data_IF_355421619916
#
_entry.id   IF_355421619916
#
_cell.length_a   1.000
_cell.length_b   1.000
_cell.length_c   1.000
_cell.angle_alpha   90.00
_cell.angle_beta   90.00
_cell.angle_gamma   90.00
#
_symmetry.space_group_name_H-M   'P 1'
#
loop_
_entity.id
_entity.type
_entity.pdbx_description
1 polymer ?
#
# COMPACT_ATOMS: atom_id res chain seq x y z
N UNK A 1 -10.68 -7.33 54.89
CA UNK A 1 -10.35 -6.35 54.03
C UNK A 1 -8.69 -6.48 53.19
N UNK A 2 -7.74 -7.50 53.49
CA UNK A 2 -7.00 -7.65 52.51
C UNK A 2 -6.85 -7.89 51.14
N UNK A 3 -8.41 -8.82 50.95
CA UNK A 3 -8.21 -10.34 49.78
C UNK A 3 -9.12 -8.42 48.89
N UNK A 4 -9.77 -7.82 49.41
CA UNK A 4 -10.37 -7.12 47.89
C UNK A 4 -8.94 -6.06 47.50
N UNK A 5 -7.94 -5.45 48.07
CA UNK A 5 -6.90 -4.85 47.43
C UNK A 5 -6.02 -5.80 46.50
N UNK A 6 -5.92 -6.89 46.89
CA UNK A 6 -5.08 -8.14 46.27
C UNK A 6 -6.05 -8.50 44.96
N UNK A 7 -7.06 -8.45 44.84
CA UNK A 7 -7.92 -8.53 43.53
C UNK A 7 -7.75 -7.67 42.63
N UNK A 8 -8.10 -6.53 43.18
CA UNK A 8 -7.72 -5.15 42.38
C UNK A 8 -6.57 -4.72 41.93
N UNK A 9 -5.43 -5.52 42.56
CA UNK A 9 -3.76 -5.39 42.32
C UNK A 9 -3.86 -6.07 41.15
N UNK A 10 -4.41 -7.23 41.23
CA UNK A 10 -4.05 -8.49 40.06
C UNK A 10 -4.35 -8.19 38.77
N UNK A 11 -5.85 -7.43 38.88
CA UNK A 11 -6.19 -6.75 37.58
C UNK A 11 -5.66 -5.91 37.05
N UNK A 12 -4.65 -4.75 37.48
CA UNK A 12 -4.38 -3.75 36.71
C UNK A 12 -3.79 -3.89 35.83
N UNK A 13 -3.58 -3.58 34.28
CA UNK A 13 -2.68 -2.95 33.59
C UNK A 13 -1.37 -2.85 33.99
N UNK A 14 -0.32 -3.81 33.70
CA UNK A 14 0.92 -3.45 33.89
C UNK A 14 1.46 -2.71 32.44
N UNK A 15 1.82 -1.21 32.95
CA UNK A 15 2.59 -0.59 31.42
C UNK A 15 4.17 -0.89 32.24
N UNK A 16 4.85 -0.54 30.79
CA UNK A 16 6.36 0.12 30.56
C UNK A 16 6.50 1.51 30.43
N UNK A 17 7.92 1.55 30.76
CA UNK A 17 8.13 3.02 30.78
C UNK A 17 9.13 2.87 29.48
N UNK A 18 9.17 4.06 28.63
CA UNK A 18 9.68 3.71 26.86
C UNK A 18 10.79 5.41 26.70
N UNK A 19 12.42 5.27 26.91
CA UNK A 19 12.69 6.49 26.56
C UNK A 19 12.81 7.18 25.70
N UNK A 20 12.93 8.05 25.48
CA UNK A 20 12.57 8.99 24.44
C UNK A 20 13.37 8.66 23.00
N UNK A 21 14.45 8.08 23.71
CA UNK A 21 15.22 7.14 21.71
C UNK A 21 14.83 6.02 21.40
N UNK A 22 13.93 5.88 21.94
CA UNK A 22 13.03 4.52 21.55
C UNK A 22 11.91 4.74 21.29
N UNK A 23 11.27 5.52 21.89
CA UNK A 23 9.90 6.48 21.47
C UNK A 23 10.22 6.95 19.80
N UNK A 24 11.78 7.95 19.68
CA UNK A 24 11.63 8.17 17.91
C UNK A 24 12.40 7.22 17.34
N UNK A 25 12.43 5.60 17.00
CA UNK A 25 12.57 4.85 16.65
C UNK A 25 11.31 4.48 15.99
N UNK A 26 9.87 5.08 16.56
CA UNK A 26 8.98 4.79 16.13
C UNK A 26 7.73 5.95 15.48
N UNK A 27 8.59 7.04 15.16
CA UNK A 27 7.81 8.37 14.30
C UNK A 27 8.32 7.97 12.85
N UNK A 28 7.63 8.20 11.98
CA UNK A 28 7.90 8.45 10.61
C UNK A 28 7.72 10.18 10.35
N UNK A 29 8.40 10.54 9.85
CA UNK A 29 8.77 12.13 9.11
C UNK A 29 8.11 12.01 7.50
N UNK A 30 6.82 12.52 7.60
CA UNK A 30 7.14 12.49 5.82
C UNK A 30 7.91 13.56 4.89
N UNK A 31 8.63 14.16 5.47
CA UNK A 31 9.44 14.94 4.37
C UNK A 31 11.26 14.01 4.67
N UNK A 32 11.33 12.94 5.01
CA UNK A 32 12.27 12.18 5.51
C UNK A 32 12.26 10.83 4.63
N UNK A 33 10.92 10.25 4.57
CA UNK A 33 10.70 9.60 3.45
C UNK A 33 10.53 9.16 2.11
N UNK A 34 11.56 8.49 1.80
CA UNK A 34 11.64 8.43 0.54
C UNK A 34 10.74 6.99 -0.71
N UNK A 35 10.87 7.30 -1.73
CA UNK A 35 10.09 6.54 -2.60
C UNK A 35 10.94 5.45 -2.66
N UNK A 36 9.88 4.04 -2.85
CA UNK A 36 10.58 2.85 -2.71
C UNK A 36 11.72 2.76 -3.63
N UNK A 37 12.92 1.93 -3.57
CA UNK A 37 13.77 1.46 -4.44
C UNK A 37 13.60 1.55 -5.82
N UNK A 38 12.53 0.90 -6.14
CA UNK A 38 11.72 0.40 -7.56
C UNK A 38 12.10 1.44 -8.23
N UNK A 39 11.32 2.61 -7.39
CA UNK A 39 10.33 3.61 -8.21
C UNK A 39 12.14 5.15 -7.96
N UNK A 40 12.74 4.47 -7.76
CA UNK A 40 14.30 5.14 -8.08
C UNK A 40 15.05 4.32 -9.39
N UNK A 41 15.05 3.80 -9.48
CA UNK A 41 15.50 2.66 -10.80
C UNK A 41 15.28 3.62 -12.01
N UNK A 42 16.91 3.87 -12.27
CA UNK A 42 17.22 5.07 -13.41
C UNK A 42 17.05 4.37 -14.97
N UNK A 43 17.16 2.89 -14.59
CA UNK A 43 16.64 2.01 -15.98
C UNK A 43 15.11 1.61 -16.10
N UNK A 44 14.23 1.90 -15.21
CA UNK A 44 13.03 2.25 -15.23
C UNK A 44 12.60 3.17 -15.80
N UNK A 45 11.74 3.41 -16.60
CA UNK A 45 11.21 4.93 -17.33
C UNK A 45 10.20 5.04 -15.82
N UNK A 46 9.80 6.51 -15.93
CA UNK A 46 9.11 7.25 -15.35
C UNK A 46 7.50 6.70 -15.40
N UNK A 47 7.18 6.61 -16.70
CA UNK A 47 6.09 6.39 -17.21
C UNK A 47 5.56 4.54 -16.80
N UNK A 48 6.51 3.95 -17.10
CA UNK A 48 6.44 2.44 -16.78
C UNK A 48 5.67 2.22 -15.10
N UNK A 49 6.97 3.08 -14.34
CA UNK A 49 6.34 3.35 -12.89
C UNK A 49 5.48 3.35 -12.62
N UNK A 50 4.79 4.74 -13.76
CA UNK A 50 3.33 5.06 -13.27
C UNK A 50 2.36 4.56 -13.29
N UNK A 51 2.60 3.53 -14.52
CA UNK A 51 1.80 2.20 -14.25
C UNK A 51 1.30 1.52 -13.38
N UNK A 52 2.20 1.53 -12.96
CA UNK A 52 2.41 -0.07 -11.56
C UNK A 52 1.91 0.56 -10.01
N UNK A 53 2.38 1.94 -9.77
CA UNK A 53 2.73 2.63 -8.57
C UNK A 53 1.88 4.21 -8.74
N UNK A 54 1.65 4.76 -7.33
CA UNK A 54 1.54 5.74 -7.63
C UNK A 54 2.68 6.63 -7.79
N UNK A 55 2.75 8.02 -8.26
CA UNK A 55 3.66 8.56 -8.79
C UNK A 55 4.98 8.69 -7.20
N UNK A 56 4.76 8.54 -6.30
CA UNK A 56 5.99 8.38 -5.06
C UNK A 56 4.70 7.33 -4.12
N UNK A 57 5.59 6.07 -3.31
CA UNK A 57 4.93 5.33 -2.96
C UNK A 57 5.92 4.94 -1.82
N UNK A 58 5.69 5.65 -0.36
CA UNK A 58 6.06 6.05 0.83
C UNK A 58 6.28 5.07 1.68
N UNK A 59 6.96 4.47 2.00
CA UNK A 59 6.38 3.33 3.36
C UNK A 59 6.79 3.66 4.61
N UNK A 60 5.66 3.91 5.21
CA UNK A 60 5.93 4.39 7.24
C UNK A 60 5.57 3.57 8.12
N UNK A 61 4.90 2.16 7.60
CA UNK A 61 4.96 1.03 8.49
C UNK A 61 4.81 -0.47 7.99
N UNK A 62 6.31 -0.97 8.33
CA UNK A 62 6.69 -2.15 8.13
C UNK A 62 5.66 -3.53 8.96
N UNK A 63 5.88 -4.54 8.17
CA UNK A 63 5.19 -5.37 9.00
C UNK A 63 6.43 -5.60 10.39
N UNK A 64 5.88 -6.54 11.57
CA UNK A 64 6.84 -6.85 12.45
C UNK A 64 7.20 -8.38 12.21
N UNK A 65 8.64 -8.43 11.76
CA UNK A 65 9.50 -9.90 11.45
C UNK A 65 10.22 -9.47 10.60
N UNK A 66 10.86 -10.60 9.74
CA UNK A 66 11.43 -10.86 8.78
C UNK A 66 11.35 -10.66 7.31
N UNK A 67 9.87 -10.10 7.44
CA UNK A 67 9.58 -9.89 6.13
C UNK A 67 10.31 -9.03 5.31
N UNK A 68 11.21 -9.87 4.25
CA UNK A 68 12.00 -8.94 3.22
C UNK A 68 11.29 -8.53 2.41
N UNK A 69 10.49 -7.39 2.51
CA UNK A 69 9.55 -6.69 1.09
C UNK A 69 9.96 -5.55 0.40
N UNK A 70 10.29 -4.96 -0.31
CA UNK A 70 10.33 -2.91 -0.59
C UNK A 70 9.61 -2.62 0.35
N UNK A 71 8.27 -2.52 0.57
CA UNK A 71 7.94 -1.86 1.74
C UNK A 71 8.40 -1.74 3.19
N UNK A 72 8.60 -2.77 3.89
CA UNK A 72 9.31 -3.45 4.99
C UNK A 72 11.24 -2.78 4.95
N UNK A 73 11.58 -3.16 3.90
CA UNK A 73 12.75 -2.80 4.07
C UNK A 73 12.68 -1.01 3.85
N UNK A 74 12.15 -0.56 3.44
CA UNK A 74 11.85 1.04 2.91
C UNK A 74 11.16 1.70 4.39
N UNK A 75 10.89 0.92 5.42
CA UNK A 75 9.84 1.65 6.52
C UNK A 75 10.38 1.93 7.65
N UNK A 76 10.46 3.83 8.01
CA UNK A 76 10.85 3.76 9.24
C UNK A 76 10.39 3.32 10.68
N UNK A 77 9.34 2.79 10.53
CA UNK A 77 8.52 1.89 11.73
C UNK A 77 8.08 0.78 11.45
N UNK A 78 8.48 -0.54 12.43
CA UNK A 78 8.13 -1.84 12.12
C UNK A 78 7.54 -2.05 13.62
N UNK A 79 6.58 -3.31 13.09
CA UNK A 79 5.85 -3.36 14.64
C UNK A 79 4.54 -3.42 14.71
N UNK A 80 3.89 -3.33 13.41
CA UNK A 80 2.42 -2.96 13.67
C UNK A 80 2.13 -5.00 12.82
N UNK A 81 1.44 -5.95 13.75
CA UNK A 81 1.22 -7.16 13.46
C UNK A 81 0.18 -7.10 12.71
N UNK A 82 0.37 -7.70 11.06
CA UNK A 82 -0.42 -8.25 10.01
C UNK A 82 -1.10 -6.69 9.21
N UNK A 83 -0.16 -5.59 9.44
CA UNK A 83 -0.43 -4.13 8.76
C UNK A 83 0.66 -3.64 8.42
N UNK A 84 0.66 -3.10 6.95
CA UNK A 84 1.48 -2.35 6.76
C UNK A 84 0.54 -0.89 6.42
N UNK A 85 1.47 0.54 6.49
CA UNK A 85 1.08 1.46 6.00
C UNK A 85 2.18 2.75 4.84
N UNK A 86 1.18 2.84 3.78
CA UNK A 86 2.31 3.99 3.07
C UNK A 86 1.33 4.64 3.07
N UNK A 87 2.18 6.13 2.09
CA UNK A 87 1.14 7.17 1.98
C UNK A 87 1.79 7.11 0.06
N UNK A 88 0.58 7.17 -0.64
CA UNK A 88 0.77 7.18 -1.75
C UNK A 88 0.70 8.79 -2.43
N UNK A 89 1.40 8.76 -3.05
CA UNK A 89 1.00 10.49 -3.64
C UNK A 89 1.19 10.49 -5.01
N UNK A 90 0.19 11.32 -5.13
CA UNK A 90 0.28 11.59 -7.01
C UNK A 90 -0.46 12.09 -7.36
N UNK A 91 0.17 13.21 -8.69
CA UNK A 91 0.31 14.22 -9.45
C UNK A 91 -1.49 14.10 -10.01
N UNK A 92 -1.61 14.95 -10.22
CA UNK A 92 -3.29 15.18 -10.76
C UNK A 92 -3.39 14.22 -12.32
N UNK A 93 -4.48 13.27 -12.28
CA UNK A 93 -4.73 12.49 -13.21
C UNK A 93 -3.86 11.37 -13.01
N UNK A 94 -2.89 10.68 -12.23
CA UNK A 94 -1.82 9.72 -11.72
C UNK A 94 -2.49 8.61 -10.75
N UNK A 95 -2.38 7.45 -10.76
CA UNK A 95 -2.70 6.53 -10.32
C UNK A 95 -2.34 5.07 -11.04
N UNK A 96 -2.40 3.93 -9.49
CA UNK A 96 -1.79 2.80 -10.34
C UNK A 96 -2.70 2.33 -11.29
N UNK A 97 -2.75 1.48 -12.04
CA UNK A 97 -3.41 0.63 -13.38
C UNK A 97 -4.40 -0.43 -12.06
N UNK A 98 -5.25 -1.06 -12.64
CA UNK A 98 -5.96 -2.28 -11.94
C UNK A 98 -5.32 -3.39 -11.80
N UNK A 99 -5.30 -3.53 -10.14
CA UNK A 99 -4.52 -4.89 -9.76
C UNK A 99 -5.42 -5.61 -9.05
N UNK A 100 -5.38 -6.61 -8.02
CA UNK A 100 -5.57 -7.49 -7.27
C UNK A 100 -4.93 -7.47 -5.88
N UNK A 101 -5.35 -8.07 -4.98
CA UNK A 101 -4.98 -8.58 -3.77
C UNK A 101 -5.18 -10.09 -3.55
N UNK A 102 -4.46 -10.99 -3.22
CA UNK A 102 -5.43 -12.63 -2.92
C UNK A 102 -5.71 -13.03 -1.65
N UNK A 103 -5.27 -12.13 -0.94
CA UNK A 103 -5.36 -12.34 0.36
C UNK A 103 -6.02 -11.35 1.40
N UNK A 104 -5.19 -9.83 1.03
CA UNK A 104 -5.32 -8.61 2.21
C UNK A 104 -6.39 -7.60 1.44
N UNK A 105 -7.28 -7.40 2.47
CA UNK A 105 -7.76 -6.27 2.25
C UNK A 105 -6.91 -4.79 1.83
N UNK A 106 -7.11 -3.85 0.89
CA UNK A 106 -6.52 -2.42 0.94
C UNK A 106 -7.11 -1.24 1.24
N UNK A 107 -6.98 -0.64 2.05
CA UNK A 107 -7.91 0.26 2.38
C UNK A 107 -7.44 1.77 2.58
N UNK A 108 -7.96 2.59 1.64
CA UNK A 108 -7.95 4.06 1.25
C UNK A 108 -8.28 4.91 1.90
N UNK A 109 -7.60 6.29 2.60
CA UNK A 109 -8.06 7.04 3.05
C UNK A 109 -7.42 8.65 2.24
N UNK A 110 -8.25 9.48 2.15
CA UNK A 110 -8.10 10.49 1.25
C UNK A 110 -7.57 11.55 2.34
N UNK A 111 -6.20 12.08 2.46
CA UNK A 111 -5.72 13.12 3.24
C UNK A 111 -5.42 14.36 2.83
N UNK A 112 -4.91 14.10 1.46
CA UNK A 112 -5.07 15.46 1.00
C UNK A 112 -5.88 15.12 -0.53
N UNK A 113 -6.39 15.99 -0.99
CA UNK A 113 -7.06 16.33 -2.74
C UNK A 113 -8.44 15.28 -2.56
N UNK A 114 -8.49 15.19 -3.84
CA UNK A 114 -9.46 14.21 -4.55
C UNK A 114 -9.52 13.00 -5.13
N UNK A 115 -9.70 11.62 -5.13
CA UNK A 115 -9.36 10.23 -5.50
C UNK A 115 -10.66 9.67 -6.13
N UNK A 116 -10.64 8.97 -7.28
CA UNK A 116 -11.20 8.46 -7.98
C UNK A 116 -10.60 6.62 -7.33
N UNK A 117 -11.50 6.04 -7.05
CA UNK A 117 -11.43 4.68 -7.16
C UNK A 117 -12.39 3.84 -8.04
N UNK A 118 -11.48 3.02 -8.53
CA UNK A 118 -12.38 1.98 -9.31
C UNK A 118 -12.20 0.93 -9.14
N UNK A 119 -13.12 -0.21 -9.35
CA UNK A 119 -13.11 -2.04 -9.13
C UNK A 119 -13.62 -2.52 -10.15
N UNK A 120 -13.54 -3.60 -10.44
CA UNK A 120 -13.79 -4.99 -10.94
C UNK A 120 -12.79 -4.95 -12.65
N UNK A 121 -13.00 -5.98 -13.24
CA UNK A 121 -11.94 -6.07 -14.26
C UNK A 121 -11.91 -5.15 -15.68
N UNK A 122 -13.25 -4.53 -15.47
CA UNK A 122 -12.96 -3.14 -16.76
C UNK A 122 -13.59 -1.89 -15.64
N UNK A 123 -13.21 -1.93 -14.51
CA UNK A 123 -12.94 -0.93 -14.04
C UNK A 123 -14.38 -0.01 -14.40
N UNK A 124 -15.67 -0.76 -13.97
CA UNK A 124 -16.92 -0.33 -14.24
C UNK A 124 -17.64 0.20 -13.15
N UNK A 125 -17.27 -0.29 -11.81
CA UNK A 125 -17.60 0.74 -10.93
C UNK A 125 -16.52 1.82 -10.28
N UNK A 126 -17.17 2.64 -9.61
CA UNK A 126 -16.20 3.92 -9.63
C UNK A 126 -17.20 4.40 -8.29
N UNK A 127 -15.92 4.99 -7.46
CA UNK A 127 -16.66 6.45 -6.65
C UNK A 127 -15.55 7.31 -6.23
N UNK A 128 -15.95 8.77 -6.28
CA UNK A 128 -15.09 9.59 -5.85
C UNK A 128 -14.98 9.95 -4.28
N UNK A 129 -13.85 9.85 -3.99
CA UNK A 129 -13.34 10.41 -2.90
C UNK A 129 -12.82 11.64 -2.02
N UNK A 130 -13.53 12.24 -1.58
CA UNK A 130 -13.11 13.74 -0.95
C UNK A 130 -12.11 13.77 0.62
N UNK A 131 -11.30 14.71 0.81
CA UNK A 131 -10.68 14.24 2.18
C UNK A 131 -11.15 13.53 3.12
N UNK A 132 -10.46 12.67 4.26
CA UNK A 132 -11.07 11.98 5.37
C UNK A 132 -12.10 11.16 4.52
N UNK A 133 -12.52 10.97 3.32
CA UNK A 133 -13.53 9.80 3.26
C UNK A 133 -12.11 8.25 3.34
N UNK A 134 -13.35 7.15 3.48
CA UNK A 134 -12.17 6.12 3.53
C UNK A 134 -13.16 5.00 2.49
N UNK A 135 -12.44 4.23 1.82
CA UNK A 135 -12.64 3.31 1.13
C UNK A 135 -11.94 1.86 1.38
N UNK A 136 -12.49 0.65 1.95
CA UNK A 136 -12.12 -0.76 1.85
C UNK A 136 -12.19 -2.02 1.02
N UNK A 137 -11.39 -2.28 0.03
CA UNK A 137 -11.79 -3.04 -0.72
C UNK A 137 -10.96 -4.57 -0.53
N UNK A 138 -11.78 -5.11 -0.40
CA UNK A 138 -11.73 -6.75 -0.37
C UNK A 138 -11.03 -7.70 -0.90
N UNK A 139 -9.98 -8.63 -0.70
CA UNK A 139 -9.35 -9.65 -1.48
C UNK A 139 -9.94 -9.87 -2.67
N UNK A 140 -9.27 -10.08 -3.99
CA UNK A 140 -9.63 -10.66 -5.25
C UNK A 140 -10.53 -9.93 -5.84
N UNK A 141 -11.13 -8.80 -5.82
CA UNK A 141 -11.55 -7.19 -6.30
C UNK A 141 -9.99 -6.96 -6.99
N UNK A 142 -10.35 -6.71 -7.89
CA UNK A 142 -9.33 -5.60 -9.03
C UNK A 142 -9.97 -4.16 -8.80
N UNK A 143 -8.78 -3.41 -8.05
CA UNK A 143 -9.24 -1.93 -7.92
C UNK A 143 -8.01 -1.08 -8.12
N UNK A 144 -8.12 -0.17 -8.84
CA UNK A 144 -7.24 1.00 -8.72
C UNK A 144 -7.57 2.60 -8.38
N UNK A 145 -6.77 3.47 -8.16
CA UNK A 145 -7.26 4.76 -7.69
C UNK A 145 -6.34 6.16 -8.51
N UNK A 146 -7.05 6.98 -8.58
CA UNK A 146 -6.85 7.76 -9.44
C UNK A 146 -6.60 9.49 -8.79
N UNK A 147 -6.26 10.40 -8.63
CA UNK A 147 -5.85 11.47 -8.16
C UNK A 147 -7.04 12.17 -9.40
N UNK A 148 -7.70 12.78 -8.85
CA UNK A 148 -8.99 13.74 -9.67
C UNK A 148 -8.90 14.98 -9.42
N UNK A 149 -8.46 15.40 -8.46
CA UNK A 149 -7.63 16.54 -8.13
C UNK A 149 -7.06 17.92 -8.97
N UNK A 150 -6.93 18.86 -8.85
CA UNK A 150 -6.28 19.68 -9.56
C UNK A 150 -4.74 20.13 -9.18
N UNK A 151 -4.66 19.67 -7.95
CA UNK A 151 -2.73 19.77 -7.16
C UNK A 151 -2.61 18.31 -6.95
N UNK A 152 -1.08 18.33 -6.27
CA UNK A 152 -0.76 16.85 -6.09
C UNK A 152 -1.42 16.12 -4.47
N UNK A 153 -2.27 14.77 -5.09
CA UNK A 153 -2.48 14.15 -3.99
C UNK A 153 -2.38 13.18 -3.35
N UNK A 154 -2.79 13.03 -2.04
CA UNK A 154 -2.18 12.00 -1.02
C UNK A 154 -2.88 11.18 -0.20
N UNK A 155 -3.06 9.90 -0.42
CA UNK A 155 -3.65 8.70 -0.19
C UNK A 155 -2.90 7.89 0.68
N UNK A 156 -3.59 7.64 1.90
CA UNK A 156 -3.04 6.82 2.73
C UNK A 156 -3.73 5.49 2.30
N UNK A 157 -2.51 4.09 2.43
CA UNK A 157 -2.95 3.31 2.01
C UNK A 157 -2.83 1.84 3.07
N UNK A 158 -3.35 1.24 3.71
CA UNK A 158 -3.60 0.66 4.87
C UNK A 158 -3.67 -0.75 4.12
N UNK A 159 -2.81 -2.51 4.23
CA UNK A 159 -2.80 -3.63 3.99
C UNK A 159 -3.18 -3.76 5.30
N UNK A 160 -4.25 -5.02 4.93
CA UNK A 160 -4.50 -6.11 6.65
C UNK A 160 -4.78 -6.90 6.25
N UNK A 161 -4.67 -8.25 6.76
CA UNK A 161 -5.45 -9.32 6.72
C UNK A 161 -4.46 -10.39 6.04
N UNK A 162 -3.57 -10.50 6.48
CA UNK A 162 -2.98 -11.60 5.41
C UNK A 162 -1.47 -11.45 5.07
N UNK A 163 -0.82 -12.39 4.15
CA UNK A 163 0.76 -12.32 3.79
C UNK A 163 1.12 -11.33 3.12
N UNK A 164 1.76 -10.05 3.86
CA UNK A 164 1.96 -8.82 3.40
C UNK A 164 3.40 -9.56 2.30
N UNK A 165 3.28 -10.01 0.78
CA UNK A 165 4.40 -9.97 0.13
C UNK A 165 4.31 -9.67 -0.83
N UNK A 166 4.76 -9.16 -2.40
CA UNK A 166 4.51 -9.37 -3.42
C UNK A 166 4.38 -10.12 -4.57
N UNK A 167 3.71 -11.39 -3.77
CA UNK A 167 3.08 -12.53 -4.41
C UNK A 167 1.05 -12.19 -4.36
N UNK A 168 1.29 -11.23 -3.38
CA UNK A 168 -0.19 -10.93 -3.31
C UNK A 168 -0.82 -10.03 -4.23
N UNK A 169 -0.25 -9.97 -4.64
CA UNK A 169 0.15 -8.36 -5.99
C UNK A 169 -0.03 -8.90 -6.99
N UNK A 170 -1.54 -9.04 -7.93
CA UNK A 170 -1.41 -9.16 -9.18
C UNK A 170 -2.42 -8.27 -10.03
N UNK A 171 -1.34 -7.77 -10.78
CA UNK A 171 -1.40 -6.60 -11.90
C UNK A 171 -2.78 -7.59 -13.06
N UNK A 172 -3.95 -6.57 -13.01
CA UNK A 172 -4.51 -7.05 -14.90
C UNK A 172 -3.67 -7.06 -15.90
N UNK A 173 -3.97 -8.10 -17.02
CA UNK A 173 -3.33 -8.68 -18.20
C UNK A 173 -2.72 -7.45 -18.98
N UNK A 174 -3.63 -6.30 -19.14
CA UNK A 174 -3.43 -4.64 -19.88
C UNK A 174 -1.99 -4.21 -19.62
N UNK A 175 -1.96 -4.54 -17.94
CA UNK A 175 -0.55 -3.65 -17.83
C UNK A 175 0.81 -4.46 -18.32
N UNK A 176 0.72 -5.69 -18.03
CA UNK A 176 1.47 -6.30 -19.36
C UNK A 176 2.12 -6.10 -20.43
N UNK A 177 1.16 -5.79 -21.04
CA UNK A 177 1.05 -5.24 -22.57
C UNK A 177 1.45 -3.67 -22.26
N UNK A 178 0.65 -2.98 -21.48
CA UNK A 178 0.94 -1.38 -21.70
C UNK A 178 2.74 -1.12 -20.90
N UNK A 179 3.46 -2.55 -20.42
CA UNK A 179 4.57 -2.33 -20.11
C UNK A 179 5.69 -2.35 -20.60
N UNK A 180 5.50 -4.10 -21.87
CA UNK A 180 5.96 -3.89 -22.72
C UNK A 180 5.92 -3.41 -24.22
N UNK A 181 4.94 -2.45 -24.47
CA UNK A 181 5.11 -1.12 -25.29
C UNK A 181 5.85 0.24 -24.88
N UNK A 182 5.76 0.40 -23.58
CA UNK A 182 7.16 1.58 -22.78
C UNK A 182 8.09 1.41 -23.23
N UNK A 183 8.49 0.28 -22.53
CA UNK A 183 9.97 -0.39 -23.02
C UNK A 183 10.34 -2.11 -22.97
N UNK A 184 10.66 -2.91 -23.92
CA UNK A 184 11.05 -4.13 -24.14
C UNK A 184 11.62 -4.66 -22.40
N UNK A 185 11.61 -5.74 -21.70
CA UNK A 185 12.46 -5.82 -20.33
C UNK A 185 11.77 -4.99 -19.37
N UNK A 186 10.90 -4.47 -19.93
CA UNK A 186 10.68 -3.44 -18.24
C UNK A 186 9.61 -4.28 -17.44
N UNK A 187 8.75 -5.32 -18.14
CA UNK A 187 7.38 -6.30 -17.44
C UNK A 187 8.28 -7.37 -16.05
N UNK A 188 9.49 -7.57 -16.73
CA UNK A 188 10.43 -8.74 -16.42
C UNK A 188 10.91 -8.43 -15.04
N UNK A 189 11.53 -6.55 -15.07
CA UNK A 189 12.01 -6.67 -13.91
C UNK A 189 10.98 -6.15 -12.67
N UNK A 190 9.62 -6.08 -12.88
CA UNK A 190 8.81 -6.25 -12.21
C UNK A 190 8.38 -7.60 -11.58
N UNK A 191 8.05 -8.34 -12.69
CA UNK A 191 7.82 -9.78 -12.08
C UNK A 191 8.85 -10.62 -11.66
N UNK A 192 10.48 -9.93 -11.79
CA UNK A 192 11.73 -10.67 -10.56
C UNK A 192 11.47 -10.22 -9.45
N UNK A 193 10.43 -9.26 -9.24
CA UNK A 193 10.14 -8.75 -7.70
C UNK A 193 8.68 -9.30 -7.28
N UNK A 194 8.33 -9.84 -7.74
CA UNK A 194 7.24 -10.79 -7.81
C UNK A 194 5.84 -10.73 -8.09
N UNK A 195 5.44 -9.81 -8.79
CA UNK A 195 4.68 -9.22 -9.40
C UNK A 195 4.47 -10.08 -10.27
N UNK A 196 2.86 -10.30 -10.73
CA UNK A 196 1.88 -11.36 -11.25
C UNK A 196 1.20 -10.21 -12.55
N UNK A 197 0.97 -10.59 -13.46
CA UNK A 197 -0.18 -9.99 -14.47
C UNK A 197 -1.62 -10.93 -15.00
N UNK A 198 -2.06 -11.42 -14.02
CA UNK A 198 -3.03 -12.52 -14.47
C UNK A 198 -4.45 -12.06 -13.63
N UNK A 199 -4.38 -11.17 -13.24
CA UNK A 199 -5.63 -10.77 -12.16
C UNK A 199 -6.93 -9.95 -13.35
N UNK A 200 -7.48 -11.41 -13.14
CA UNK A 200 -9.31 -11.34 -13.82
C UNK A 200 -9.88 -12.20 -13.73
N UNK A 201 -11.22 -12.00 -13.67
CA UNK A 201 -12.65 -13.12 -13.38
C UNK A 201 -12.08 -13.62 -14.38
N UNK A 202 -11.62 -15.05 -14.50
CA UNK A 202 -11.92 -16.84 -15.45
C UNK A 202 -13.10 -16.61 -16.11
N UNK A 203 -12.83 -17.14 -17.77
CA UNK A 203 -13.63 -16.50 -18.32
C UNK A 203 -14.94 -17.77 -17.52
N UNK A 204 -15.80 -17.44 -17.22
CA UNK A 204 -17.24 -17.85 -16.80
C UNK A 204 -16.98 -19.44 -17.83
N UNK A 205 -17.07 -20.80 -16.80
CA UNK A 205 -17.20 -22.29 -17.62
C UNK A 205 -18.19 -23.04 -18.13
#
# INVERSE_FOLDING_TARGET
>A
QPTIVRFLMENLMKTIEITLGDMEKRISRFRALKPLPIQQDPEIPQEAKDVVYARKLLSVIGLEGDANTPINNSSPITGAAGMTMTLAVCPPGQGPSLHAHQQTYETFTVLRGRFEVTWNDDGGGSVELNEFDTISVPPKVNRAFRNIGDDEGVLQVLITGGVHDMADIDMSPDVAVKLDRIKTGVKQKFAAMGLTFNAHKGAAA
#
